data_IF_151277955791
#
_entry.id   IF_151277955791
#
_cell.length_a   1.000
_cell.length_b   1.000
_cell.length_c   1.000
_cell.angle_alpha   90.00
_cell.angle_beta   90.00
_cell.angle_gamma   90.00
#
_symmetry.space_group_name_H-M   'P 1'
#
loop_
_entity.id
_entity.type
_entity.pdbx_description
1 polymer ?
#
# COMPACT_ATOMS: atom_id res chain seq x y z
N UNK A 1 21.44 7.15 3.73
CA UNK A 1 21.75 6.06 2.93
C UNK A 1 22.07 5.19 3.25
N UNK A 2 22.92 4.49 4.15
CA UNK A 2 23.15 3.43 5.31
C UNK A 2 21.75 2.47 5.98
N UNK A 3 20.35 3.57 6.41
CA UNK A 3 19.15 2.85 6.16
C UNK A 3 18.70 1.84 4.95
N UNK A 4 18.85 2.36 4.25
CA UNK A 4 18.23 1.71 2.20
C UNK A 4 19.16 0.60 1.92
N UNK A 5 19.71 0.06 2.35
CA UNK A 5 20.94 -1.05 2.26
C UNK A 5 20.46 -1.94 3.28
N UNK A 6 19.29 -2.38 3.52
CA UNK A 6 19.24 -3.28 4.20
C UNK A 6 18.20 -4.45 3.46
N UNK A 7 19.25 -5.44 2.92
CA UNK A 7 19.30 -6.41 2.05
C UNK A 7 18.53 -7.45 3.29
N UNK A 8 18.45 -7.30 4.48
CA UNK A 8 18.43 -7.97 6.02
C UNK A 8 16.67 -7.22 5.97
N UNK A 9 16.26 -6.45 5.54
CA UNK A 9 14.69 -6.33 5.71
C UNK A 9 14.13 -7.63 4.96
N UNK A 10 13.63 -8.82 6.08
CA UNK A 10 13.10 -10.10 5.95
C UNK A 10 11.86 -10.08 5.17
N UNK A 11 11.56 -9.24 5.38
CA UNK A 11 9.94 -9.02 4.42
C UNK A 11 9.54 -8.24 2.85
N UNK A 12 10.69 -7.45 2.16
CA UNK A 12 10.29 -6.77 1.11
C UNK A 12 11.96 -6.48 0.74
N UNK A 13 12.44 -6.81 -0.32
CA UNK A 13 13.85 -6.09 -0.62
C UNK A 13 13.75 -4.87 -0.80
N UNK A 14 14.31 -3.79 -1.01
CA UNK A 14 14.52 -2.40 -1.30
C UNK A 14 14.59 -2.31 -2.92
N UNK A 15 14.95 -3.26 -3.92
CA UNK A 15 14.45 -3.72 -5.30
C UNK A 15 12.99 -3.76 -5.66
N UNK A 16 11.88 -4.26 -4.58
CA UNK A 16 10.92 -4.73 -5.18
C UNK A 16 9.94 -3.54 -4.80
N UNK A 17 10.59 -2.30 -4.10
CA UNK A 17 9.89 -1.11 -3.81
C UNK A 17 10.24 -0.30 -5.09
N UNK A 18 11.63 -0.17 -5.61
CA UNK A 18 11.57 0.28 -6.43
C UNK A 18 11.24 -0.20 -8.00
N UNK A 19 11.41 -1.83 -7.86
CA UNK A 19 10.36 -2.30 -9.09
C UNK A 19 8.61 -1.26 -9.02
N UNK A 20 8.06 -1.60 -8.27
CA UNK A 20 6.63 -1.09 -8.24
C UNK A 20 6.72 0.12 -8.07
N UNK A 21 7.65 1.02 -7.77
CA UNK A 21 7.84 2.72 -8.46
C UNK A 21 7.51 2.71 -10.06
N UNK A 22 8.93 1.68 -10.36
CA UNK A 22 9.02 1.57 -11.95
C UNK A 22 7.79 1.09 -12.65
N UNK A 23 7.24 0.69 -11.95
CA UNK A 23 5.43 -0.12 -12.93
C UNK A 23 4.81 0.36 -12.57
N UNK A 24 4.26 1.75 -11.40
CA UNK A 24 3.23 2.39 -11.22
C UNK A 24 3.32 3.78 -12.02
N UNK A 25 4.95 3.88 -12.70
CA UNK A 25 5.12 4.92 -13.83
C UNK A 25 4.80 4.74 -15.20
N UNK A 26 5.55 3.16 -15.07
CA UNK A 26 5.02 2.24 -16.43
C UNK A 26 3.26 2.34 -17.36
N UNK A 27 2.73 2.17 -16.09
CA UNK A 27 1.02 2.21 -15.89
C UNK A 27 0.57 3.57 -15.95
N UNK A 28 1.21 4.69 -16.09
CA UNK A 28 0.62 5.98 -16.32
C UNK A 28 0.12 6.37 -17.83
N UNK A 29 1.03 5.79 -18.28
CA UNK A 29 1.43 5.67 -20.23
C UNK A 29 -0.01 5.36 -20.78
N UNK A 30 -0.77 4.20 -20.09
CA UNK A 30 -2.27 3.56 -20.85
C UNK A 30 -3.04 4.05 -20.67
N UNK A 31 -3.25 4.98 -19.37
CA UNK A 31 -4.64 5.30 -18.56
C UNK A 31 -5.15 6.23 -18.87
N UNK A 32 -6.22 6.85 -17.93
CA UNK A 32 -7.06 7.97 -18.14
C UNK A 32 -6.10 8.56 -16.90
N UNK A 33 -5.27 9.95 -16.59
CA UNK A 33 -4.31 10.39 -15.84
C UNK A 33 -5.15 10.82 -14.44
N UNK A 34 -6.61 11.38 -14.72
CA UNK A 34 -7.35 11.99 -14.06
C UNK A 34 -7.83 10.82 -12.72
N UNK A 35 -8.32 9.39 -13.81
CA UNK A 35 -9.21 8.32 -13.34
C UNK A 35 -7.80 7.67 -11.96
N UNK A 36 -6.56 7.61 -12.11
CA UNK A 36 -5.45 6.98 -11.84
C UNK A 36 -5.20 7.85 -10.26
N UNK A 37 -5.32 9.23 -10.57
CA UNK A 37 -4.84 10.22 -9.22
C UNK A 37 -5.69 10.01 -8.18
N UNK A 38 -7.25 9.83 -8.88
CA UNK A 38 -8.61 9.34 -8.03
C UNK A 38 -8.35 8.62 -7.69
N UNK A 39 -8.00 7.20 -8.09
CA UNK A 39 -7.83 5.81 -7.25
C UNK A 39 -6.69 6.03 -6.41
N UNK A 40 -5.55 7.11 -6.47
CA UNK A 40 -4.48 6.82 -5.42
C UNK A 40 -5.13 8.19 -4.23
N UNK A 41 -5.92 8.84 -4.75
CA UNK A 41 -6.75 9.34 -3.26
C UNK A 41 -7.56 8.54 -2.29
N UNK A 42 -8.37 8.12 -3.05
CA UNK A 42 -9.07 7.23 -2.50
C UNK A 42 -8.50 5.98 -1.95
N UNK A 43 -7.43 5.64 -2.27
CA UNK A 43 -6.50 4.50 -1.48
C UNK A 43 -5.52 4.77 -0.42
N UNK A 44 -5.49 6.29 -0.74
CA UNK A 44 -4.60 6.57 0.75
C UNK A 44 -5.67 6.82 2.07
N UNK A 45 -7.09 7.53 1.24
CA UNK A 45 -7.66 8.25 2.62
C UNK A 45 -8.38 7.51 3.67
N UNK A 46 -8.51 5.50 3.52
CA UNK A 46 -8.62 5.11 4.87
C UNK A 46 -7.42 5.09 5.90
N UNK A 47 -5.80 5.45 5.23
CA UNK A 47 -4.57 4.87 5.87
C UNK A 47 -4.81 6.97 6.81
N UNK A 48 -4.94 7.62 5.78
CA UNK A 48 -4.99 8.83 6.83
C UNK A 48 -5.92 9.14 7.64
N UNK A 49 -6.88 8.55 7.16
CA UNK A 49 -7.95 8.89 8.58
C UNK A 49 -7.54 7.92 9.62
N UNK A 50 -7.25 6.87 10.06
CA UNK A 50 -6.14 5.75 10.59
C UNK A 50 -4.92 6.78 11.42
N UNK A 51 -4.35 7.18 10.37
CA UNK A 51 -3.04 7.87 10.61
C UNK A 51 -3.55 9.53 11.87
N UNK A 52 -4.49 9.88 11.06
CA UNK A 52 -4.61 11.17 12.26
C UNK A 52 -5.30 11.38 13.22
N UNK A 53 -6.42 10.10 13.75
CA UNK A 53 -6.78 9.78 14.61
C UNK A 53 -6.00 9.05 15.32
N UNK A 54 -5.42 7.91 15.03
CA UNK A 54 -3.91 7.74 16.26
C UNK A 54 -3.34 8.99 16.60
N UNK A 55 -2.66 9.70 15.80
CA UNK A 55 -1.90 11.07 16.38
C UNK A 55 -2.53 12.44 17.55
N UNK A 56 -4.19 12.47 16.95
CA UNK A 56 -4.34 13.34 17.63
C UNK A 56 -5.36 12.55 19.08
N UNK A 57 -5.62 11.38 19.38
CA UNK A 57 -5.98 10.84 20.30
C UNK A 57 -5.46 10.02 21.56
N UNK A 58 -4.00 9.80 20.56
CA UNK A 58 -3.20 8.28 20.94
C UNK A 58 -1.78 8.80 21.34
N UNK A 59 -1.82 10.47 20.42
CA UNK A 59 -0.11 10.52 19.95
C UNK A 59 0.90 9.73 19.24
N UNK A 60 0.05 8.57 18.93
CA UNK A 60 0.95 7.43 18.44
C UNK A 60 1.51 7.67 16.79
N UNK A 61 2.40 7.29 15.95
CA UNK A 61 2.52 7.71 14.87
C UNK A 61 2.42 5.59 14.33
N UNK A 62 1.39 5.29 13.65
CA UNK A 62 0.53 4.26 13.18
C UNK A 62 1.01 3.55 11.87
N UNK A 63 1.78 4.09 11.50
CA UNK A 63 1.78 4.43 9.57
C UNK A 63 3.85 4.87 9.51
N UNK A 64 4.41 3.87 9.75
CA UNK A 64 5.63 4.63 8.71
C UNK A 64 6.38 5.00 8.15
N UNK A 65 7.09 5.86 8.30
CA UNK A 65 7.66 6.81 6.73
C UNK A 65 7.58 6.31 5.84
N UNK A 66 8.38 5.10 5.80
CA UNK A 66 8.73 4.15 4.54
C UNK A 66 7.41 3.50 3.55
N UNK A 67 6.27 3.40 4.28
CA UNK A 67 5.02 2.81 3.97
C UNK A 67 4.36 4.36 3.22
N UNK A 68 4.80 5.10 3.42
CA UNK A 68 4.33 6.24 2.56
C UNK A 68 4.40 6.63 0.88
N UNK A 69 5.82 5.89 0.34
CA UNK A 69 6.08 5.91 -0.91
C UNK A 69 5.23 4.96 -1.74
N UNK A 70 4.73 3.90 -1.11
CA UNK A 70 4.61 2.14 -1.65
C UNK A 70 2.69 2.63 -1.75
N UNK A 71 2.44 3.16 -1.12
CA UNK A 71 0.58 3.27 -0.83
C UNK A 71 0.30 4.12 -2.36
N UNK A 72 0.80 5.37 -2.48
CA UNK A 72 0.63 5.81 -3.73
C UNK A 72 0.62 5.14 -4.93
N UNK A 73 2.44 4.77 -5.14
CA UNK A 73 2.30 3.79 -6.12
C UNK A 73 1.33 2.55 -5.91
N UNK A 74 0.93 2.26 -5.30
CA UNK A 74 -0.01 1.01 -5.49
C UNK A 74 -1.70 1.53 -5.65
N UNK A 75 -1.86 2.64 -5.37
CA UNK A 75 -3.05 3.34 -5.50
C UNK A 75 -2.91 4.03 -6.90
N UNK A 76 -2.20 4.40 -7.83
CA UNK A 76 -2.01 4.70 -9.12
C UNK A 76 -2.59 3.39 -10.05
N UNK A 77 -2.01 2.00 -9.43
CA UNK A 77 -2.34 0.98 -9.95
C UNK A 77 -3.49 -0.03 -9.77
N UNK A 78 -4.73 0.48 -8.83
CA UNK A 78 -6.38 -0.37 -8.59
C UNK A 78 -6.55 0.76 -9.19
N UNK A 79 -7.95 0.33 -9.65
CA UNK A 79 -9.36 0.93 -10.11
C UNK A 79 -9.66 1.71 -8.74
N UNK A 80 -9.98 3.28 -9.38
CA UNK A 80 -10.31 4.05 -8.10
C UNK A 80 -12.03 3.14 -7.26
N UNK A 81 -12.88 2.19 -7.75
CA UNK A 81 -14.08 1.54 -7.24
C UNK A 81 -13.72 1.07 -6.04
N UNK A 82 -12.42 0.05 -6.12
CA UNK A 82 -11.83 -0.47 -5.38
C UNK A 82 -10.67 -0.01 -4.67
N UNK A 83 -10.13 1.13 -4.81
CA UNK A 83 -9.15 1.35 -4.22
C UNK A 83 -9.30 1.92 -2.27
N UNK A 84 -10.42 2.36 -2.23
CA UNK A 84 -11.03 2.59 -1.00
C UNK A 84 -11.00 1.11 0.16
N UNK A 85 -11.98 -0.01 -0.64
CA UNK A 85 -11.88 -0.93 0.20
C UNK A 85 -10.84 -1.71 0.41
N UNK A 86 -9.83 -2.08 -0.87
CA UNK A 86 -8.52 -2.93 -0.42
C UNK A 86 -7.59 -2.36 0.48
N UNK A 87 -7.86 -0.76 0.70
CA UNK A 87 -6.77 0.19 1.71
C UNK A 87 -8.00 -0.59 2.90
N UNK A 88 -8.85 -0.34 3.26
CA UNK A 88 -9.38 -0.98 4.91
C UNK A 88 -8.96 -2.47 4.51
N UNK A 89 -9.21 -3.01 3.58
CA UNK A 89 -9.33 -4.45 3.57
C UNK A 89 -7.72 -4.81 4.68
N UNK A 90 -6.37 -4.07 3.58
CA UNK A 90 -5.30 -3.96 4.06
C UNK A 90 -4.83 -3.73 5.87
N UNK A 91 -5.79 -3.11 6.26
CA UNK A 91 -5.72 -2.63 7.44
C UNK A 91 -6.31 -3.41 8.19
N UNK A 92 -7.30 -3.90 8.02
CA UNK A 92 -8.01 -5.05 8.65
C UNK A 92 -6.58 -6.29 8.80
N UNK A 93 -6.22 -6.57 7.72
CA UNK A 93 -5.52 -7.54 7.62
C UNK A 93 -4.40 -7.59 8.84
N UNK A 94 -3.85 -6.52 8.30
CA UNK A 94 -2.45 -5.81 9.34
C UNK A 94 -3.07 -5.95 10.81
N UNK A 95 -4.02 -5.60 11.32
CA UNK A 95 -4.72 -5.78 12.93
C UNK A 95 -5.04 -6.93 13.29
N UNK A 96 -5.26 -7.68 12.36
CA UNK A 96 -5.20 -8.92 12.52
C UNK A 96 -4.02 -9.93 12.49
N UNK A 97 -3.07 -9.58 11.76
CA UNK A 97 -1.28 -10.36 11.81
C UNK A 97 -0.58 -9.85 12.32
N UNK A 98 -0.92 -8.24 13.36
CA UNK A 98 -0.17 -7.93 14.21
C UNK A 98 -0.23 -8.56 15.49
N UNK A 99 -1.38 -9.16 15.69
CA UNK A 99 -1.92 -9.93 16.93
C UNK A 99 -0.91 -11.46 17.07
N UNK A 100 -0.35 -11.94 15.47
CA UNK A 100 0.78 -12.88 16.09
C UNK A 100 1.85 -12.63 15.82
N UNK A 101 2.31 -11.79 15.23
CA UNK A 101 3.72 -11.07 14.51
C UNK A 101 3.90 -9.37 14.81
N UNK A 102 4.30 -9.26 16.07
CA UNK A 102 3.75 -7.97 16.23
C UNK A 102 4.57 -7.04 15.79
N UNK A 103 5.06 -7.02 14.60
CA UNK A 103 6.17 -6.59 13.92
C UNK A 103 6.19 -6.25 12.24
N UNK A 104 4.99 -7.10 12.26
CA UNK A 104 5.07 -6.89 10.29
C UNK A 104 5.00 -5.33 9.75
N UNK A 105 5.96 -5.20 8.45
CA UNK A 105 5.96 -4.43 8.11
C UNK A 105 4.51 -4.20 7.40
N UNK A 106 4.00 -2.87 7.35
CA UNK A 106 2.80 -3.24 6.38
C UNK A 106 2.86 -2.72 5.10
N UNK A 107 3.73 -2.62 4.58
CA UNK A 107 4.29 -2.82 3.09
C UNK A 107 3.79 -4.37 2.59
N UNK A 108 4.53 -5.10 3.75
CA UNK A 108 4.24 -6.66 3.48
C UNK A 108 2.31 -6.56 3.60
N UNK A 109 2.25 -6.58 3.99
CA UNK A 109 0.14 -6.58 4.04
C UNK A 109 -0.12 -6.11 2.63
N UNK A 110 -0.08 -4.49 2.29
CA UNK A 110 -0.13 -4.04 1.47
C UNK A 110 0.11 -4.81 -0.41
N UNK A 111 1.26 -5.68 0.10
CA UNK A 111 2.19 -6.35 -1.13
C UNK A 111 1.22 -7.22 -1.58
N UNK A 112 0.35 -8.22 -0.33
CA UNK A 112 0.11 -9.90 -0.57
C UNK A 112 -1.80 -9.06 -1.22
N UNK A 113 -2.31 -8.29 -0.36
CA UNK A 113 -3.57 -7.49 -0.64
C UNK A 113 -3.62 -7.06 -2.19
N UNK A 114 -2.54 -6.40 -2.63
CA UNK A 114 -2.03 -5.86 -3.98
C UNK A 114 -2.14 -7.03 -4.95
N UNK A 115 -1.12 -8.03 -4.83
CA UNK A 115 -1.30 -9.12 -5.60
C UNK A 115 -2.01 -9.97 -5.96
N UNK A 116 -3.06 -10.39 -4.88
CA UNK A 116 -4.41 -10.89 -4.63
C UNK A 116 -5.49 -10.21 -5.83
N UNK A 117 -5.66 -8.95 -5.13
CA UNK A 117 -6.41 -8.35 -6.31
C UNK A 117 -6.21 -8.43 -7.67
N UNK A 118 -4.43 -8.34 -8.41
CA UNK A 118 -4.10 -8.46 -9.64
C UNK A 118 -4.42 -10.18 -9.88
N UNK A 119 -4.58 -10.95 -9.45
CA UNK A 119 -4.89 -12.23 -9.51
C UNK A 119 -6.16 -12.23 -9.82
N UNK A 120 -6.94 -11.96 -9.15
CA UNK A 120 -8.56 -11.81 -9.08
C UNK A 120 -9.12 -10.60 -10.81
N UNK A 121 -8.37 -9.60 -11.01
CA UNK A 121 -8.33 -8.99 -12.39
C UNK A 121 -7.84 -10.21 -13.57
N UNK A 122 -6.58 -10.36 -13.36
CA UNK A 122 -6.45 -11.37 -14.49
C UNK A 122 -6.79 -12.54 -14.63
N UNK A 123 -7.73 -13.09 -13.62
CA UNK A 123 -8.41 -14.70 -13.72
C UNK A 123 -10.11 -13.80 -14.00
N UNK A 124 -10.18 -12.66 -13.92
CA UNK A 124 -11.66 -12.20 -14.95
C UNK A 124 -12.58 -12.01 -13.94
N UNK A 125 -12.36 -12.75 -12.48
CA UNK A 125 -13.34 -12.45 -11.52
C UNK A 125 -13.74 -10.65 -11.30
N UNK A 126 -13.02 -10.41 -11.67
CA UNK A 126 -13.29 -8.82 -11.55
C UNK A 126 -13.55 -7.81 -12.32
#
# INVERSE_FOLDING_TARGET
IVSYTDLSARWIPDSGICFLVALSVYSLKDKDTVSQLLSAAFFILPALILHLYGYLVKKEIWIASGDFYVIPTIGIMVLPEYAATLMFVALVISLAVTRWTPKIPFVTVLFFVFSGYQVLILSGAL
#
